data_IF_101619252901
#
_entry.id   IF_101619252901
#
_cell.length_a   1.000
_cell.length_b   1.000
_cell.length_c   1.000
_cell.angle_alpha   90.00
_cell.angle_beta   90.00
_cell.angle_gamma   90.00
#
_symmetry.space_group_name_H-M   'P 1'
#
loop_
_entity.id
_entity.type
_entity.pdbx_description
1 polymer ?
#
# COMPACT_ATOMS: atom_id res chain seq x y z
N UNK A 1 29.03 17.13 -9.02
CA UNK A 1 27.76 16.09 -8.49
C UNK A 1 26.58 17.28 -8.84
N UNK A 2 25.62 17.36 -9.71
CA UNK A 2 24.60 18.43 -9.95
C UNK A 2 24.00 17.97 -8.76
N UNK A 3 23.39 19.34 -7.94
CA UNK A 3 22.46 19.61 -7.47
C UNK A 3 21.28 18.97 -7.15
N UNK A 4 20.83 18.15 -6.63
CA UNK A 4 19.09 17.39 -6.44
C UNK A 4 18.30 18.69 -6.86
N UNK A 5 17.35 18.31 -7.60
CA UNK A 5 16.60 19.42 -7.66
C UNK A 5 15.14 18.72 -7.69
N UNK A 6 14.15 19.03 -7.56
CA UNK A 6 12.64 18.56 -8.10
C UNK A 6 12.65 19.16 -9.15
N UNK A 7 11.38 18.04 -9.68
CA UNK A 7 10.93 18.68 -10.62
C UNK A 7 9.29 19.54 -10.48
N UNK A 8 8.81 20.57 -11.41
CA UNK A 8 8.32 21.54 -11.25
C UNK A 8 6.42 20.79 -10.43
N UNK A 9 6.22 19.72 -10.90
CA UNK A 9 5.01 18.93 -10.19
C UNK A 9 5.42 18.84 -9.16
N UNK A 10 6.43 17.89 -8.65
CA UNK A 10 7.44 17.89 -7.30
C UNK A 10 7.25 18.86 -6.37
N UNK A 11 7.82 20.28 -6.86
CA UNK A 11 7.64 21.68 -5.93
C UNK A 11 6.16 21.77 -5.86
N UNK A 12 5.31 21.59 -6.62
CA UNK A 12 3.78 21.58 -6.34
C UNK A 12 3.41 20.84 -5.20
N UNK A 13 3.71 19.69 -5.44
CA UNK A 13 3.19 18.75 -4.40
C UNK A 13 3.84 19.34 -2.69
N UNK A 14 5.22 19.21 -2.91
CA UNK A 14 5.97 19.86 -1.45
C UNK A 14 5.28 20.83 -1.01
N UNK A 15 4.72 22.17 -1.60
CA UNK A 15 4.63 23.20 -1.47
C UNK A 15 2.70 22.65 -1.03
N UNK A 16 1.94 21.70 -1.40
CA UNK A 16 0.61 21.51 -1.03
C UNK A 16 1.12 20.93 0.36
N UNK A 17 1.89 20.11 0.61
CA UNK A 17 2.15 19.09 1.78
C UNK A 17 2.78 20.02 2.96
N UNK A 18 3.92 21.20 2.52
CA UNK A 18 4.33 22.41 3.51
C UNK A 18 2.77 23.10 4.25
N UNK A 19 2.02 23.36 2.90
CA UNK A 19 0.51 24.14 3.61
C UNK A 19 -0.64 23.39 4.30
N UNK A 20 -0.94 22.71 4.13
CA UNK A 20 -1.85 21.64 4.22
C UNK A 20 -1.42 20.88 5.61
N UNK A 21 -0.32 20.86 5.91
CA UNK A 21 0.57 19.49 7.08
C UNK A 21 0.23 18.28 7.01
N UNK A 22 -1.59 18.12 6.71
CA UNK A 22 -1.94 16.80 6.93
C UNK A 22 -2.45 16.05 5.70
N UNK A 23 -1.68 15.14 4.59
CA UNK A 23 -2.67 15.25 3.48
C UNK A 23 -1.94 13.57 3.35
N UNK A 24 -2.74 13.33 2.11
CA UNK A 24 -2.86 11.76 1.06
C UNK A 24 -1.94 12.47 -0.20
N UNK A 25 -0.81 11.91 -0.14
CA UNK A 25 -0.04 12.04 -1.54
C UNK A 25 0.14 10.48 -2.41
N UNK A 26 -1.01 10.89 -3.04
CA UNK A 26 -1.77 10.06 -3.94
C UNK A 26 -1.50 9.77 -5.36
N UNK A 27 -0.47 10.52 -5.71
CA UNK A 27 0.50 10.44 -6.85
C UNK A 27 1.01 9.10 -7.13
N UNK A 28 0.69 8.92 -8.64
CA UNK A 28 1.18 7.95 -8.90
C UNK A 28 2.47 6.97 -9.07
N UNK A 29 3.09 5.57 -8.96
CA UNK A 29 4.15 5.08 -9.46
C UNK A 29 5.40 6.01 -9.72
N UNK A 30 6.23 6.10 -8.68
CA UNK A 30 7.44 6.96 -9.48
C UNK A 30 7.36 7.59 -9.87
N UNK A 31 6.61 8.76 -9.14
CA UNK A 31 6.38 10.42 -9.99
C UNK A 31 7.32 11.12 -8.47
N UNK A 32 8.00 10.13 -7.81
CA UNK A 32 9.09 11.01 -6.48
C UNK A 32 7.85 11.51 -5.31
N UNK A 33 7.10 10.72 -5.24
CA UNK A 33 6.52 10.93 -3.51
C UNK A 33 7.41 11.02 -2.58
N UNK A 34 8.68 10.23 -2.54
CA UNK A 34 9.69 10.28 -1.02
C UNK A 34 10.10 11.59 -1.33
N UNK A 35 11.03 12.28 -2.02
CA UNK A 35 11.13 13.31 -2.60
C UNK A 35 10.67 14.45 -1.98
N UNK A 36 9.44 14.55 -2.63
CA UNK A 36 8.62 15.36 -2.08
C UNK A 36 7.88 15.72 -0.35
N UNK A 37 7.87 14.39 -0.13
CA UNK A 37 7.68 14.24 1.20
C UNK A 37 8.73 14.62 2.10
N UNK A 38 10.11 14.06 1.69
CA UNK A 38 11.35 14.56 2.65
C UNK A 38 11.66 15.74 2.36
N UNK A 39 11.30 16.38 1.56
CA UNK A 39 12.13 18.04 1.41
C UNK A 39 10.38 19.00 2.02
N UNK A 40 9.73 18.34 2.45
CA UNK A 40 8.10 19.03 2.88
C UNK A 40 8.44 18.69 4.83
N UNK A 41 9.00 17.97 4.91
CA UNK A 41 9.67 17.03 6.55
C UNK A 41 10.12 18.39 7.47
N UNK A 42 10.40 18.08 8.44
CA UNK A 42 10.68 18.80 9.70
C UNK A 42 10.54 18.21 10.61
N UNK A 43 12.56 17.91 10.97
CA UNK A 43 12.72 17.15 12.68
C UNK A 43 11.70 17.62 13.50
N UNK A 44 11.65 16.29 14.56
CA UNK A 44 11.99 15.07 14.32
C UNK A 44 11.24 14.11 13.27
N UNK A 45 11.44 13.41 12.55
CA UNK A 45 10.63 12.91 11.51
C UNK A 45 10.61 11.14 11.64
N UNK A 46 9.12 10.80 12.10
CA UNK A 46 9.10 9.40 11.82
C UNK A 46 8.46 8.60 10.44
N UNK A 47 9.01 7.95 9.73
CA UNK A 47 9.26 7.48 9.03
C UNK A 47 9.06 5.88 8.84
N UNK A 48 7.47 5.40 8.15
CA UNK A 48 6.94 4.24 8.35
C UNK A 48 6.35 3.35 6.94
N UNK A 49 7.44 2.53 6.56
CA UNK A 49 7.53 1.81 5.38
C UNK A 49 7.70 0.27 5.34
N UNK A 50 6.87 -0.01 4.69
CA UNK A 50 7.31 -1.64 4.15
C UNK A 50 9.04 -1.82 4.07
N UNK A 51 9.58 -2.80 4.97
CA UNK A 51 10.98 -3.67 4.73
C UNK A 51 11.45 -2.93 3.68
N UNK A 52 11.20 -3.33 2.54
CA UNK A 52 11.94 -3.13 1.08
C UNK A 52 12.26 -1.73 0.54
N UNK A 53 11.67 -0.88 2.06
CA UNK A 53 11.98 0.54 1.66
C UNK A 53 12.64 1.50 2.46
N UNK A 54 13.01 0.49 3.27
CA UNK A 54 13.85 1.51 4.72
C UNK A 54 14.94 1.82 4.49
N UNK A 55 15.80 0.82 3.84
CA UNK A 55 17.30 1.82 3.21
C UNK A 55 17.33 2.61 2.32
N UNK A 56 15.89 2.33 0.95
CA UNK A 56 15.90 3.30 0.57
C UNK A 56 15.39 4.78 0.67
N UNK A 57 14.68 4.37 1.99
CA UNK A 57 14.26 5.86 2.67
C UNK A 57 15.53 6.66 3.48
N UNK A 58 16.87 5.91 4.24
CA UNK A 58 17.69 6.41 4.90
C UNK A 58 18.11 6.89 3.93
N UNK A 59 18.78 6.45 2.94
CA UNK A 59 19.78 6.38 1.75
C UNK A 59 19.14 8.07 0.92
N UNK A 60 17.84 8.23 0.88
CA UNK A 60 17.50 9.74 0.58
C UNK A 60 17.46 10.57 1.07
N UNK A 61 17.31 10.44 2.62
CA UNK A 61 17.11 11.39 3.26
C UNK A 61 18.76 11.79 3.67
N UNK A 62 19.81 11.15 3.59
CA UNK A 62 20.73 11.50 3.35
C UNK A 62 21.25 12.62 2.16
N UNK A 63 20.77 11.85 0.97
CA UNK A 63 20.71 12.75 -0.07
C UNK A 63 20.19 14.03 -0.35
N UNK A 64 18.63 14.25 -0.04
CA UNK A 64 17.94 15.21 -0.15
C UNK A 64 17.48 15.83 1.07
N UNK A 65 18.95 15.99 2.10
CA UNK A 65 18.51 16.68 3.45
C UNK A 65 20.09 16.62 4.12
N UNK A 66 21.05 17.18 3.72
CA UNK A 66 22.47 16.84 4.00
C UNK A 66 23.00 16.82 5.80
N UNK A 67 21.74 17.89 6.64
CA UNK A 67 21.58 17.74 8.15
C UNK A 67 20.90 16.81 8.74
N UNK A 68 19.91 15.54 7.98
CA UNK A 68 19.51 14.72 8.11
C UNK A 68 20.43 13.34 9.31
N UNK A 69 19.99 12.89 9.98
CA UNK A 69 20.94 11.86 10.80
C UNK A 69 19.64 10.51 10.60
N UNK A 70 19.59 10.03 9.65
CA UNK A 70 18.49 9.27 9.86
C UNK A 70 18.89 8.21 10.40
N UNK A 71 18.33 6.98 11.43
CA UNK A 71 18.66 5.70 11.70
C UNK A 71 17.43 4.84 11.60
N UNK A 72 17.60 3.32 12.48
CA UNK A 72 16.44 2.83 12.76
C UNK A 72 16.53 2.43 14.22
N UNK A 73 17.09 3.11 14.95
CA UNK A 73 17.10 3.03 16.12
C UNK A 73 16.30 4.23 17.00
N UNK A 74 15.26 3.90 17.77
CA UNK A 74 14.39 5.00 18.64
C UNK A 74 15.93 5.48 19.53
N UNK A 75 16.84 4.48 20.03
CA UNK A 75 17.01 5.22 21.20
C UNK A 75 18.18 6.59 20.81
N UNK A 76 18.42 6.34 19.93
CA UNK A 76 19.42 7.40 18.69
C UNK A 76 18.70 9.26 18.95
N UNK A 77 17.97 8.79 18.52
CA UNK A 77 16.60 9.89 18.56
C UNK A 77 16.35 10.24 19.66
N UNK A 78 15.86 9.88 20.50
CA UNK A 78 15.57 9.80 22.45
C UNK A 78 17.00 10.48 22.91
N UNK A 79 18.22 10.08 22.08
CA UNK A 79 19.68 10.89 22.78
C UNK A 79 19.77 12.03 22.01
N UNK A 80 18.92 12.51 21.22
CA UNK A 80 19.43 13.74 19.71
C UNK A 80 20.24 12.87 19.46
N UNK A 81 21.23 11.94 19.13
CA UNK A 81 21.99 11.44 18.33
C UNK A 81 21.60 11.44 17.20
N UNK A 82 20.40 11.33 16.60
CA UNK A 82 19.67 11.08 15.63
C UNK A 82 18.49 12.29 15.64
N UNK A 83 17.53 12.43 14.14
CA UNK A 83 16.23 13.41 13.90
C UNK A 83 15.74 13.19 13.50
N UNK A 84 15.99 11.77 12.31
CA UNK A 84 14.84 10.62 11.48
C UNK A 84 15.04 9.59 11.81
N UNK A 85 13.38 8.71 12.55
CA UNK A 85 13.79 7.75 12.79
C UNK A 85 12.90 6.72 11.03
N UNK A 86 13.23 5.58 10.85
CA UNK A 86 13.17 4.96 9.61
C UNK A 86 12.36 3.42 10.47
N UNK A 87 11.35 3.50 10.77
CA UNK A 87 10.56 1.93 11.12
C UNK A 87 9.77 0.99 10.04
N UNK A 88 9.61 0.20 10.66
CA UNK A 88 8.54 -0.41 9.79
C UNK A 88 7.46 -0.88 10.50
N UNK A 89 6.30 -0.97 9.47
CA UNK A 89 4.89 -1.40 10.02
C UNK A 89 4.54 -2.12 11.35
N UNK A 90 5.55 -2.74 11.37
CA UNK A 90 4.79 -4.03 12.60
C UNK A 90 5.35 -3.45 13.65
N UNK A 91 6.35 -2.38 13.68
CA UNK A 91 6.28 -1.55 15.29
C UNK A 91 5.56 -0.74 15.53
N UNK A 92 4.46 -0.53 15.27
CA UNK A 92 2.93 0.18 15.03
C UNK A 92 2.14 -0.59 15.70
N UNK A 93 2.14 -2.29 16.23
CA UNK A 93 1.50 -3.09 16.39
C UNK A 93 1.03 -2.99 18.27
N UNK A 94 -0.09 -2.49 18.23
CA UNK A 94 -0.30 -2.22 19.76
C UNK A 94 -0.65 -3.65 20.25
N UNK A 95 -0.88 -4.88 20.13
CA UNK A 95 -1.19 -5.62 21.13
C UNK A 95 -2.61 -6.35 20.88
N UNK A 96 -2.65 -7.26 21.14
CA UNK A 96 -4.23 -8.43 20.80
C UNK A 96 -5.71 -7.69 22.04
N UNK A 97 -4.99 -7.47 23.22
CA UNK A 97 -5.93 -6.69 23.72
C UNK A 97 -5.68 -5.60 24.23
N UNK A 98 -5.43 -4.81 23.22
CA UNK A 98 -5.52 -3.12 23.35
C UNK A 98 -7.14 -3.25 23.19
N UNK A 99 -7.58 -1.53 24.08
CA UNK A 99 -8.85 -1.08 24.19
C UNK A 99 -8.16 0.56 24.44
N UNK A 100 -8.87 1.22 23.57
CA UNK A 100 -9.48 2.65 23.62
C UNK A 100 -9.13 3.46 25.33
N UNK A 101 -8.27 4.06 25.19
CA UNK A 101 -7.95 4.68 26.15
C UNK A 101 -6.65 3.77 27.77
N UNK A 102 -6.40 2.76 27.43
CA UNK A 102 -5.24 2.13 27.82
C UNK A 102 -4.15 2.20 27.21
N UNK A 103 -2.70 1.95 27.57
CA UNK A 103 -1.35 1.95 26.52
C UNK A 103 -1.31 0.75 26.23
N UNK A 104 -0.65 0.72 24.89
CA UNK A 104 -0.53 -0.23 24.00
C UNK A 104 0.82 -1.11 25.02
N UNK A 105 0.04 -2.31 24.50
CA UNK A 105 1.44 -3.05 25.02
C UNK A 105 2.58 -3.71 24.65
N UNK A 106 2.55 -3.12 23.39
CA UNK A 106 3.89 -3.83 22.32
C UNK A 106 5.13 -2.73 22.53
N UNK A 107 6.21 -3.18 22.82
CA UNK A 107 7.23 -1.79 23.17
C UNK A 107 7.86 -1.66 22.21
N UNK A 108 7.72 -1.59 20.66
CA UNK A 108 8.18 -0.64 19.26
C UNK A 108 7.37 0.35 19.91
N UNK A 109 5.51 0.52 19.54
CA UNK A 109 4.61 1.50 19.78
C UNK A 109 4.67 2.21 20.77
N UNK A 110 5.47 1.80 22.22
CA UNK A 110 5.38 2.38 23.31
C UNK A 110 6.59 3.59 22.71
N UNK A 111 7.79 3.14 22.57
CA UNK A 111 8.94 4.03 22.64
C UNK A 111 8.55 5.02 21.45
N UNK A 112 7.91 4.51 20.42
CA UNK A 112 7.71 5.45 19.37
C UNK A 112 6.78 6.60 19.88
N UNK A 113 5.86 6.26 20.79
CA UNK A 113 4.62 7.64 21.73
C UNK A 113 5.62 8.47 22.40
N UNK A 114 6.84 7.99 23.32
CA UNK A 114 7.80 8.77 23.56
C UNK A 114 8.27 9.94 22.98
N UNK A 115 8.09 9.87 21.73
CA UNK A 115 8.75 11.03 21.23
C UNK A 115 8.18 12.27 20.47
N UNK A 116 8.75 12.67 21.21
CA UNK A 116 7.68 14.39 20.30
C UNK A 116 8.26 14.52 19.12
N UNK A 117 7.48 13.80 17.91
CA UNK A 117 7.64 13.48 16.50
C UNK A 117 6.50 14.76 15.69
N UNK A 118 7.92 15.93 15.43
CA UNK A 118 7.24 16.26 14.58
C UNK A 118 6.48 16.51 12.80
N UNK A 119 6.89 15.68 12.25
CA UNK A 119 6.32 15.14 10.76
C UNK A 119 6.59 13.32 10.84
N UNK A 120 5.30 12.92 10.69
CA UNK A 120 5.23 11.56 11.06
C UNK A 120 4.41 11.44 8.97
N UNK A 121 5.12 10.69 8.28
CA UNK A 121 5.33 9.25 6.86
C UNK A 121 4.74 8.07 7.00
N UNK A 122 3.92 8.15 6.72
CA UNK A 122 3.35 6.49 6.50
C UNK A 122 3.41 6.14 4.89
N UNK A 123 4.30 5.61 4.82
CA UNK A 123 4.47 5.60 3.15
C UNK A 123 4.16 3.58 2.76
N UNK A 124 3.75 3.48 1.93
CA UNK A 124 2.46 2.85 1.36
C UNK A 124 1.41 2.87 2.40
N UNK A 125 0.50 3.94 2.87
CA UNK A 125 -0.25 4.42 3.66
C UNK A 125 -1.65 3.05 3.66
N UNK A 126 -1.66 2.64 2.37
CA UNK A 126 -2.92 1.78 1.67
C UNK A 126 -3.24 0.06 3.37
N UNK A 127 -2.07 0.52 3.81
CA UNK A 127 -1.65 -0.53 4.52
C UNK A 127 -2.41 -0.65 5.70
N UNK A 128 -2.98 1.35 6.25
CA UNK A 128 -3.63 1.72 7.20
C UNK A 128 -5.16 1.21 7.03
N UNK A 129 -5.69 0.91 5.88
CA UNK A 129 -7.01 1.06 5.43
C UNK A 129 -7.97 0.20 6.39
N UNK A 130 -7.64 -0.90 6.77
CA UNK A 130 -8.45 -1.73 8.09
C UNK A 130 -8.48 -1.04 9.16
N UNK A 131 -9.42 -0.02 9.46
CA UNK A 131 -9.88 0.34 10.90
C UNK A 131 -9.34 -0.38 12.16
N UNK A 132 -9.42 -1.83 12.20
CA UNK A 132 -9.25 -2.52 13.27
C UNK A 132 -8.16 -2.88 13.57
N UNK A 133 -7.19 -2.65 12.30
CA UNK A 133 -6.14 -3.66 12.42
C UNK A 133 -4.80 -2.90 13.37
N UNK A 134 -4.14 -3.39 13.90
CA UNK A 134 -3.32 -2.99 15.01
C UNK A 134 -2.35 -2.04 14.82
N UNK A 135 -1.68 -2.22 13.43
CA UNK A 135 -0.75 -0.74 13.07
C UNK A 135 -1.93 0.33 12.75
N UNK A 136 -2.87 0.66 12.24
CA UNK A 136 -3.77 1.35 11.83
C UNK A 136 -4.21 1.81 13.27
N UNK A 137 -4.54 1.24 14.55
CA UNK A 137 -4.54 1.85 15.49
C UNK A 137 -3.25 2.39 15.97
N UNK A 138 -1.96 1.96 15.82
CA UNK A 138 -0.99 2.70 16.07
C UNK A 138 -0.91 3.91 15.11
N UNK A 139 -0.64 4.16 14.21
CA UNK A 139 -0.42 4.80 13.64
C UNK A 139 -1.59 6.15 13.74
N UNK A 140 -2.61 5.58 14.20
CA UNK A 140 -3.69 6.64 14.94
C UNK A 140 -3.27 7.17 16.05
N UNK A 141 -2.68 6.34 17.18
CA UNK A 141 -2.21 7.09 17.88
C UNK A 141 -0.71 8.43 17.79
N UNK A 142 0.06 8.03 16.87
CA UNK A 142 1.04 8.59 16.78
C UNK A 142 0.19 9.72 16.27
N UNK A 143 -0.52 10.09 15.53
CA UNK A 143 -0.82 11.09 14.17
C UNK A 143 -1.47 12.08 15.28
N UNK A 144 -2.02 11.47 16.46
CA UNK A 144 -3.05 12.19 17.41
C UNK A 144 -1.92 12.92 18.70
N UNK A 145 -0.40 12.61 18.68
CA UNK A 145 0.31 13.68 19.55
C UNK A 145 0.24 14.78 19.17
N UNK A 146 0.30 15.59 20.44
CA UNK A 146 -0.03 17.27 20.16
C UNK A 146 1.32 17.72 18.94
N UNK A 147 2.17 17.04 19.68
CA UNK A 147 3.94 17.59 18.69
C UNK A 147 3.45 16.92 17.03
N UNK A 148 2.67 16.66 16.68
CA UNK A 148 2.53 15.49 15.51
C UNK A 148 2.15 16.62 14.62
N UNK A 149 2.68 17.55 14.11
CA UNK A 149 2.16 19.01 13.21
C UNK A 149 1.75 18.33 11.81
N UNK A 150 2.89 17.42 11.23
CA UNK A 150 2.72 17.09 10.08
C UNK A 150 2.64 15.83 9.65
N UNK A 151 0.84 15.37 8.75
CA UNK A 151 1.42 13.88 8.96
C UNK A 151 0.81 13.61 7.27
N UNK A 152 1.83 12.59 6.46
CA UNK A 152 2.10 12.60 5.56
C UNK A 152 1.80 10.99 4.80
N UNK A 153 0.72 10.97 4.56
CA UNK A 153 0.24 9.91 4.50
C UNK A 153 0.62 9.72 2.56
N UNK A 154 1.49 8.75 2.20
CA UNK A 154 1.97 8.15 0.66
C UNK A 154 1.46 7.11 -0.03
N UNK A 155 0.66 6.55 -0.82
CA UNK A 155 0.23 5.68 -1.26
C UNK A 155 0.22 6.06 -3.04
N UNK A 156 0.41 5.04 -4.13
CA UNK A 156 -0.33 5.73 -5.32
C UNK A 156 -2.00 4.87 -5.45
N UNK A 157 -2.09 4.01 -4.48
CA UNK A 157 -3.50 3.55 -4.72
C UNK A 157 -3.95 3.58 -3.63
N UNK A 158 -4.76 5.18 -2.85
CA UNK A 158 -5.43 5.14 -1.94
C UNK A 158 -7.09 4.51 -1.42
N UNK A 159 -7.30 3.84 -2.65
CA UNK A 159 -8.59 3.44 -2.59
C UNK A 159 -8.49 2.09 -3.45
N UNK A 160 -7.32 1.05 -2.43
CA UNK A 160 -6.91 0.10 -3.67
C UNK A 160 -8.12 -1.32 -4.22
N UNK A 161 -9.16 -1.04 -3.74
CA UNK A 161 -10.82 -1.66 -4.28
C UNK A 161 -11.36 -1.19 -4.52
N UNK A 162 -11.44 0.35 -4.55
CA UNK A 162 -12.44 1.31 -5.66
C UNK A 162 -13.56 1.70 -4.53
N UNK A 163 -13.53 0.85 -3.15
CA UNK A 163 -14.43 1.42 -2.16
C UNK A 163 -14.00 2.42 -0.91
N UNK A 164 -15.31 3.64 -1.31
CA UNK A 164 -15.11 4.83 -0.76
C UNK A 164 -14.49 4.53 0.88
N UNK A 165 -15.27 3.70 1.13
CA UNK A 165 -15.59 2.60 2.93
C UNK A 165 -13.91 2.36 3.36
N UNK A 166 -12.92 2.42 2.48
CA UNK A 166 -11.42 2.32 2.81
C UNK A 166 -10.92 3.37 3.29
N UNK A 167 -11.19 4.73 2.57
CA UNK A 167 -10.50 5.82 2.65
C UNK A 167 -10.96 6.47 4.39
N UNK A 168 -12.08 5.96 4.89
CA UNK A 168 -11.89 6.73 6.07
C UNK A 168 -11.02 6.12 7.11
N UNK A 169 -10.21 5.09 7.22
CA UNK A 169 -9.10 4.79 8.28
C UNK A 169 -7.92 5.95 7.92
N UNK A 170 -7.92 6.49 6.27
CA UNK A 170 -6.62 7.20 6.56
C UNK A 170 -7.21 8.68 6.57
N UNK A 171 -8.75 9.09 6.53
CA UNK A 171 -9.12 10.31 6.66
C UNK A 171 -9.35 10.54 8.05
N UNK A 172 -9.57 9.38 9.06
CA UNK A 172 -9.67 9.45 10.63
C UNK A 172 -8.14 10.14 10.72
N UNK A 173 -6.82 9.34 10.33
CA UNK A 173 -5.49 9.38 10.48
C UNK A 173 -5.27 10.99 10.51
N UNK A 174 -6.19 11.60 9.16
CA UNK A 174 -5.74 12.99 9.40
C UNK A 174 -6.46 14.19 9.90
N UNK A 175 -7.95 14.03 10.18
CA UNK A 175 -8.38 14.67 10.95
C UNK A 175 -9.63 13.71 11.46
N UNK A 176 -9.10 13.31 12.39
CA UNK A 176 -9.95 12.81 13.91
C UNK A 176 -11.61 13.48 14.05
N UNK A 177 -11.24 14.23 13.86
CA UNK A 177 -12.76 15.69 14.61
C UNK A 177 -14.13 15.57 13.92
N UNK A 178 -13.58 15.66 12.35
CA UNK A 178 -14.39 15.52 11.25
C UNK A 178 -14.79 14.28 10.83
N UNK A 179 -13.60 12.82 10.69
CA UNK A 179 -14.44 11.84 10.25
C UNK A 179 -13.95 10.61 12.04
N UNK A 180 -14.62 10.97 12.73
CA UNK A 180 -14.79 10.65 14.21
C UNK A 180 -15.84 9.24 14.52
N UNK A 181 -16.68 9.41 12.90
CA UNK A 181 -17.26 7.65 13.20
C UNK A 181 -17.37 7.56 11.76
N UNK A 182 -17.18 6.26 11.83
CA UNK A 182 -17.59 5.32 10.78
C UNK A 182 -18.64 4.91 9.66
N UNK A 183 -19.77 5.14 10.93
CA UNK A 183 -21.12 4.55 10.22
C UNK A 183 -21.50 5.88 10.11
N UNK A 184 -21.16 7.36 10.34
CA UNK A 184 -21.51 8.50 9.74
C UNK A 184 -20.95 8.80 8.75
N UNK A 185 -19.64 8.52 8.24
CA UNK A 185 -19.16 8.61 6.99
C UNK A 185 -19.27 7.69 6.12
N UNK A 186 -19.83 6.42 6.36
CA UNK A 186 -20.79 5.50 5.57
C UNK A 186 -22.28 6.20 4.99
N UNK A 187 -23.04 6.38 5.75
CA UNK A 187 -24.25 7.16 5.94
C UNK A 187 -24.12 8.26 5.05
N UNK A 188 -23.35 9.21 5.27
CA UNK A 188 -23.17 10.81 4.28
C UNK A 188 -22.50 10.23 3.17
N UNK A 189 -21.37 9.19 2.89
CA UNK A 189 -20.92 9.47 1.36
C UNK A 189 -21.35 8.32 0.89
N UNK A 190 -21.70 6.98 1.03
CA UNK A 190 -21.67 5.64 0.22
C UNK A 190 -23.79 5.59 0.22
N UNK A 191 -23.73 4.99 -1.41
CA UNK A 191 -24.96 4.14 -1.31
C UNK A 191 -24.54 2.77 -1.02
N UNK A 192 -25.66 2.01 -0.07
CA UNK A 192 -25.09 1.02 0.32
C UNK A 192 -26.32 -0.18 -0.03
N UNK A 193 -26.53 -1.34 -0.05
CA UNK A 193 -27.24 -2.77 -0.27
C UNK A 193 -26.80 -3.05 1.45
N UNK A 194 -27.47 -3.72 1.83
CA UNK A 194 -27.78 -4.64 3.08
C UNK A 194 -27.50 -6.24 2.02
N UNK A 195 -26.63 -7.42 2.76
CA UNK A 195 -26.35 -8.56 2.39
C UNK A 195 -27.57 -9.23 2.85
N UNK A 196 -28.29 -9.90 2.11
CA UNK A 196 -29.78 -10.91 2.82
C UNK A 196 -28.65 -11.93 3.55
N UNK A 197 -29.55 -12.40 4.07
CA UNK A 197 -28.75 -13.77 5.11
C UNK A 197 -27.60 -12.97 6.08
N UNK A 198 -27.17 -12.21 5.91
CA UNK A 198 -25.74 -11.18 6.81
C UNK A 198 -26.40 -9.81 7.99
N UNK A 199 -25.77 -9.92 8.97
CA UNK A 199 -26.14 -9.16 9.76
C UNK A 199 -25.79 -7.83 9.20
N UNK A 200 -26.65 -6.53 10.21
CA UNK A 200 -26.76 -5.33 9.48
C UNK A 200 -25.38 -4.63 9.40
N UNK A 201 -24.60 -4.75 9.81
CA UNK A 201 -23.42 -4.72 9.32
C UNK A 201 -22.55 -4.72 8.24
N UNK A 202 -23.09 -5.61 7.55
CA UNK A 202 -22.77 -6.47 6.54
C UNK A 202 -23.20 -6.20 5.22
N UNK A 203 -22.87 -4.93 4.27
CA UNK A 203 -23.18 -4.49 3.08
C UNK A 203 -22.21 -4.42 1.76
N UNK A 204 -22.85 -4.02 0.97
CA UNK A 204 -22.27 -4.19 -0.36
C UNK A 204 -21.90 -2.64 -0.72
N UNK A 205 -21.09 -1.39 -1.06
CA UNK A 205 -20.91 -0.87 -1.06
C UNK A 205 -21.23 -0.59 -2.80
N UNK A 206 -22.45 0.26 -3.27
CA UNK A 206 -22.36 0.50 -4.52
C UNK A 206 -21.75 1.57 -5.39
N UNK A 207 -21.82 2.69 -4.84
CA UNK A 207 -21.12 4.28 -5.35
C UNK A 207 -21.52 4.93 -4.63
N UNK A 208 -20.97 6.56 -4.63
CA UNK A 208 -20.87 7.92 -3.58
C UNK A 208 -22.63 8.20 -3.80
N UNK A 209 -22.69 8.28 -2.81
CA UNK A 209 -23.97 8.97 -2.31
C UNK A 209 -24.31 10.62 -3.01
N UNK A 210 -23.19 10.74 -3.18
CA UNK A 210 -22.76 12.43 -3.72
C UNK A 210 -21.40 12.99 -4.23
N UNK A 211 -21.39 12.35 -5.28
CA UNK A 211 -19.64 12.68 -5.88
C UNK A 211 -18.91 13.74 -6.02
N UNK A 212 -19.81 14.84 -6.22
CA UNK A 212 -19.42 16.57 -6.16
C UNK A 212 -19.14 16.37 -4.77
N UNK A 213 -19.60 16.15 -3.91
CA UNK A 213 -19.99 16.92 -2.40
C UNK A 213 -18.25 16.09 -1.81
N UNK A 214 -18.64 13.96 -2.49
CA UNK A 214 -16.89 13.43 -1.89
C UNK A 214 -16.03 14.32 -2.73
N UNK A 215 -15.96 14.45 -3.48
CA UNK A 215 -14.81 15.24 -4.17
C UNK A 215 -14.50 17.02 -4.00
N UNK A 216 -15.21 17.48 -3.41
CA UNK A 216 -15.20 18.68 -2.87
C UNK A 216 -14.71 19.05 -1.50
N UNK A 217 -15.19 18.03 -0.41
CA UNK A 217 -15.19 17.72 0.87
C UNK A 217 -14.22 16.87 1.15
N UNK A 218 -13.91 16.00 0.23
CA UNK A 218 -12.77 15.07 0.94
C UNK A 218 -11.66 15.33 -0.17
N UNK A 219 -11.72 14.91 -1.41
CA UNK A 219 -10.64 14.44 -2.79
C UNK A 219 -9.60 16.06 -2.38
N UNK A 220 -10.19 17.00 -2.52
CA UNK A 220 -10.22 18.14 -3.12
C UNK A 220 -8.74 18.95 -1.92
N UNK A 221 -9.70 18.53 -0.43
CA UNK A 221 -9.30 18.51 1.18
C UNK A 221 -8.06 17.98 1.05
N UNK A 222 -7.71 16.40 1.18
CA UNK A 222 -7.29 15.47 1.76
C UNK A 222 -6.00 14.96 0.58
N UNK A 223 -6.42 15.05 -0.66
CA UNK A 223 -5.85 14.37 -1.19
C UNK A 223 -4.94 14.80 -2.58
N UNK A 224 -3.89 14.83 -2.65
CA UNK A 224 -3.64 15.21 -4.02
C UNK A 224 -2.68 13.79 -4.63
N UNK A 225 -3.63 14.25 -5.79
CA UNK A 225 -3.13 12.83 -7.04
C UNK A 225 -3.17 13.38 -7.99
N UNK A 226 -2.41 12.64 -8.76
CA UNK A 226 -1.60 13.32 -10.39
C UNK A 226 -1.35 11.77 -11.00
N UNK A 227 -1.90 12.07 -12.31
CA UNK A 227 -1.41 10.70 -13.10
C UNK A 227 -0.16 10.86 -14.08
N UNK A 228 0.33 9.78 -14.53
CA UNK A 228 1.84 10.16 -15.51
C UNK A 228 1.23 10.66 -16.65
N UNK A 229 0.19 10.59 -16.87
CA UNK A 229 -0.76 11.09 -18.66
C UNK A 229 -1.08 12.32 -18.30
N UNK A 230 -1.19 13.01 -16.75
CA UNK A 230 -1.69 14.22 -17.11
C UNK A 230 -0.94 15.32 -17.95
N UNK A 231 -1.37 15.96 -18.63
CA UNK A 231 -1.14 16.70 -20.01
C UNK A 231 -0.12 18.05 -19.37
N UNK A 232 -0.02 18.08 -18.16
CA UNK A 232 1.20 19.16 -17.41
C UNK A 232 2.72 18.48 -17.33
N UNK A 233 2.90 17.57 -16.90
CA UNK A 233 3.99 16.72 -17.48
C UNK A 233 4.01 15.08 -18.35
N UNK A 234 3.26 14.74 -18.27
CA UNK A 234 3.33 13.36 -19.61
C UNK A 234 4.66 13.52 -19.89
N UNK A 235 5.38 14.61 -20.78
CA UNK A 235 6.15 14.49 -21.67
C UNK A 235 7.66 14.45 -20.70
N UNK A 236 7.79 14.38 -18.69
CA UNK A 236 8.45 13.85 -18.20
C UNK A 236 8.40 12.49 -18.09
N UNK A 237 7.44 11.32 -18.89
CA UNK A 237 7.58 10.38 -18.97
C UNK A 237 7.48 9.43 -19.86
N UNK A 238 8.47 8.21 -20.11
CA UNK A 238 8.05 7.49 -21.41
C UNK A 238 6.82 7.30 -21.57
N UNK A 239 6.26 6.81 -22.55
CA UNK A 239 4.47 6.63 -23.40
C UNK A 239 4.87 4.81 -22.37
N UNK A 240 3.77 4.77 -21.62
CA UNK A 240 2.56 3.31 -20.84
C UNK A 240 3.20 2.58 -22.27
N UNK A 241 3.90 1.64 -22.08
CA UNK A 241 3.67 0.35 -23.01
C UNK A 241 2.84 -0.37 -22.66
N UNK A 242 1.39 -0.84 -23.61
CA UNK A 242 0.41 -1.72 -22.79
C UNK A 242 1.05 -2.99 -22.52
N UNK A 243 0.37 -3.64 -21.49
CA UNK A 243 1.31 -4.72 -21.22
C UNK A 243 0.82 -5.93 -22.46
N UNK A 244 1.86 -6.62 -22.84
CA UNK A 244 1.86 -7.44 -24.25
C UNK A 244 1.63 -9.04 -23.25
N UNK A 245 -0.08 -9.38 -24.05
CA UNK A 245 -0.57 -10.23 -23.05
C UNK A 245 -0.97 -11.53 -24.13
N UNK A 246 -0.13 -12.54 -23.56
CA UNK A 246 0.02 -13.83 -24.17
C UNK A 246 -0.99 -14.54 -24.38
N UNK A 247 -1.98 -14.85 -24.60
CA UNK A 247 -2.97 -15.91 -24.52
C UNK A 247 -2.21 -17.14 -24.48
N UNK A 248 -2.47 -17.81 -23.59
CA UNK A 248 -1.26 -19.48 -23.87
C UNK A 248 -2.43 -20.56 -23.48
N UNK A 249 -2.61 -21.28 -24.54
CA UNK A 249 -3.46 -22.58 -24.15
C UNK A 249 -2.68 -23.64 -23.52
N UNK A 250 -3.37 -24.08 -21.94
CA UNK A 250 -2.87 -25.16 -21.42
C UNK A 250 -2.92 -26.51 -22.42
N UNK A 251 -1.98 -27.23 -22.45
CA UNK A 251 -2.08 -28.55 -23.31
C UNK A 251 -1.16 -29.41 -22.60
N UNK A 252 -1.58 -30.31 -23.01
CA UNK A 252 -0.77 -31.96 -22.46
C UNK A 252 -1.21 -32.26 -21.10
N UNK A 253 -0.54 -32.99 -20.39
CA UNK A 253 -0.14 -32.97 -18.69
C UNK A 253 -1.40 -31.96 -17.96
N UNK A 254 -0.79 -30.85 -18.34
CA UNK A 254 -1.64 -29.66 -17.51
C UNK A 254 -2.47 -29.05 -17.86
N UNK A 255 -3.15 -29.29 -18.93
CA UNK A 255 -4.51 -29.32 -19.77
C UNK A 255 -5.08 -29.95 -18.82
N UNK A 256 -5.14 -31.92 -18.80
CA UNK A 256 -5.29 -32.49 -18.40
C UNK A 256 -5.50 -32.45 -16.39
N UNK A 257 -4.62 -32.60 -16.25
CA UNK A 257 -4.88 -31.91 -14.17
C UNK A 257 -5.91 -30.80 -14.58
N UNK A 258 -5.43 -29.65 -15.18
CA UNK A 258 -6.41 -28.61 -15.16
C UNK A 258 -7.98 -29.04 -15.25
N UNK A 259 -8.29 -29.99 -16.12
CA UNK A 259 -9.80 -30.56 -16.52
C UNK A 259 -10.05 -31.26 -15.13
N UNK A 260 -9.45 -32.23 -15.09
CA UNK A 260 -9.61 -32.93 -13.59
C UNK A 260 -10.01 -32.43 -12.66
N UNK A 261 -8.87 -31.26 -11.95
CA UNK A 261 -9.30 -30.95 -10.44
C UNK A 261 -10.67 -30.48 -10.99
N UNK A 262 -11.06 -29.41 -11.99
CA UNK A 262 -12.40 -28.21 -12.46
C UNK A 262 -13.56 -28.78 -12.63
N UNK A 263 -13.63 -30.68 -13.04
CA UNK A 263 -14.74 -31.52 -13.04
C UNK A 263 -14.73 -32.09 -12.00
N UNK A 264 -13.63 -32.63 -11.11
CA UNK A 264 -13.35 -33.52 -10.10
C UNK A 264 -13.07 -33.45 -9.22
N UNK A 265 -12.61 -31.89 -8.68
CA UNK A 265 -12.01 -31.82 -7.36
C UNK A 265 -10.49 -32.23 -7.06
N UNK A 266 -9.98 -33.48 -8.18
CA UNK A 266 -8.87 -33.82 -8.18
C UNK A 266 -8.24 -34.27 -9.12
N UNK A 267 -7.13 -34.44 -8.79
CA UNK A 267 -5.87 -34.91 -9.86
C UNK A 267 -4.54 -35.21 -9.57
N UNK A 268 -3.99 -36.32 -10.25
CA UNK A 268 -2.75 -36.73 -10.03
C UNK A 268 -1.85 -35.71 -10.79
N UNK A 269 -0.75 -35.29 -10.17
CA UNK A 269 0.66 -34.20 -10.61
C UNK A 269 1.64 -35.47 -10.56
N UNK A 270 2.08 -35.66 -11.36
CA UNK A 270 2.90 -37.20 -10.59
C UNK A 270 3.06 -38.00 -9.97
N UNK A 271 3.22 -38.28 -9.13
CA UNK A 271 2.90 -38.78 -7.94
C UNK A 271 1.89 -38.40 -6.93
N UNK A 272 1.59 -37.02 -7.23
CA UNK A 272 1.17 -36.55 -5.90
C UNK A 272 0.01 -36.24 -6.18
N UNK A 273 -1.43 -36.89 -5.26
CA UNK A 273 -2.60 -36.46 -5.08
C UNK A 273 -3.32 -35.30 -4.78
N UNK A 274 -3.59 -34.13 -5.68
CA UNK A 274 -4.22 -33.14 -4.87
C UNK A 274 -5.67 -33.58 -5.14
N UNK A 275 -6.17 -33.07 -4.43
CA UNK A 275 -7.70 -32.88 -3.73
C UNK A 275 -8.16 -31.91 -3.19
N UNK A 276 -9.14 -31.02 -3.68
CA UNK A 276 -9.99 -29.81 -3.36
C UNK A 276 -11.29 -30.02 -2.49
N UNK A 277 -10.74 -29.87 -1.66
CA UNK A 277 -12.31 -30.37 -0.22
C UNK A 277 -13.61 -29.02 -0.40
N UNK A 278 -13.26 -28.12 -1.07
CA UNK A 278 -14.54 -27.01 -1.30
C UNK A 278 -14.15 -26.20 -2.65
N UNK A 279 -14.85 -25.28 -2.61
CA UNK A 279 -14.55 -24.29 -4.21
C UNK A 279 -13.49 -23.40 -4.24
N UNK A 280 -13.53 -22.99 -2.81
CA UNK A 280 -11.79 -22.32 -2.69
C UNK A 280 -11.07 -22.43 -2.59
N UNK A 281 -10.17 -23.99 -2.24
CA UNK A 281 -9.45 -24.95 -2.03
C UNK A 281 -9.57 -25.38 -3.79
N UNK A 282 -10.33 -25.59 -4.52
CA UNK A 282 -10.38 -25.91 -6.01
C UNK A 282 -9.42 -24.48 -6.75
N UNK A 283 -10.59 -23.06 -6.34
CA UNK A 283 -9.86 -22.22 -7.15
C UNK A 283 -8.28 -22.02 -7.04
N UNK A 284 -8.21 -22.15 -5.77
CA UNK A 284 -6.41 -22.06 -5.13
C UNK A 284 -5.64 -23.51 -6.67
N UNK A 285 -6.09 -24.59 -6.55
CA UNK A 285 -5.82 -25.53 -7.02
C UNK A 285 -5.52 -25.19 -9.11
N UNK A 286 -6.70 -24.82 -9.14
CA UNK A 286 -6.74 -24.41 -10.21
C UNK A 286 -5.92 -23.19 -10.80
N UNK A 287 -5.70 -22.42 -10.01
CA UNK A 287 -4.91 -21.25 -10.09
C UNK A 287 -3.64 -22.41 -10.40
N UNK A 288 -2.69 -22.90 -9.07
CA UNK A 288 -1.38 -23.67 -8.99
C UNK A 288 -1.56 -23.91 -10.80
N UNK A 289 -2.58 -25.23 -11.05
CA UNK A 289 -2.26 -25.95 -13.02
C UNK A 289 -2.20 -25.30 -13.29
N UNK A 290 -2.87 -23.84 -13.80
CA UNK A 290 -2.57 -23.11 -14.57
C UNK A 290 -1.41 -22.60 -14.42
N UNK A 291 -0.95 -22.15 -13.48
CA UNK A 291 0.59 -21.31 -13.73
C UNK A 291 1.74 -22.40 -13.60
N UNK A 292 2.12 -23.59 -13.18
CA UNK A 292 2.90 -24.64 -13.79
C UNK A 292 2.66 -26.03 -12.82
N UNK A 293 2.91 -26.87 -13.29
CA UNK A 293 2.65 -28.09 -12.55
C UNK A 293 3.76 -28.49 -12.03
N UNK A 294 5.15 -27.56 -12.00
CA UNK A 294 6.42 -27.29 -11.67
C UNK A 294 6.30 -26.67 -9.94
N UNK A 295 4.89 -25.84 -9.73
CA UNK A 295 4.48 -26.01 -8.41
C UNK A 295 4.42 -27.04 -7.99
N UNK A 296 3.81 -27.90 -8.24
CA UNK A 296 3.71 -29.54 -7.22
C UNK A 296 5.15 -30.56 -7.52
N UNK A 297 4.78 -30.65 -8.88
CA UNK A 297 6.01 -31.64 -8.91
C UNK A 297 7.06 -30.76 -10.04
N UNK A 298 8.33 -30.24 -9.05
CA UNK A 298 9.85 -29.40 -9.86
C UNK A 298 9.44 -30.43 -11.15
N UNK A 299 9.64 -31.49 -11.20
CA UNK A 299 10.25 -32.22 -12.39
C UNK A 299 9.07 -32.02 -13.53
N UNK A 300 7.77 -31.88 -13.32
CA UNK A 300 6.90 -31.42 -14.24
C UNK A 300 7.03 -29.88 -14.95
N UNK A 301 7.95 -29.19 -14.45
CA UNK A 301 8.06 -27.43 -14.92
C UNK A 301 8.14 -27.27 -16.16
N UNK A 302 8.75 -28.31 -17.31
CA UNK A 302 9.52 -28.27 -18.17
C UNK A 302 7.70 -28.33 -19.45
N UNK A 303 6.99 -29.34 -18.47
CA UNK A 303 5.43 -29.87 -19.13
C UNK A 303 4.53 -28.74 -19.00
N UNK A 304 4.92 -26.99 -18.56
CA UNK A 304 3.78 -26.38 -18.17
C UNK A 304 4.07 -25.21 -19.37
N UNK A 305 3.07 -24.65 -20.17
CA UNK A 305 2.71 -24.31 -21.02
C UNK A 305 3.12 -22.77 -21.08
N UNK A 306 3.16 -22.04 -20.01
CA UNK A 306 3.52 -20.93 -19.19
C UNK A 306 5.31 -20.73 -19.47
N UNK A 307 6.03 -22.27 -19.13
CA UNK A 307 7.66 -21.80 -18.99
C UNK A 307 8.07 -22.40 -20.22
N UNK A 308 7.30 -22.82 -21.43
CA UNK A 308 7.60 -22.98 -22.58
C UNK A 308 7.52 -21.74 -23.04
N UNK A 309 6.41 -21.26 -23.10
CA UNK A 309 6.35 -19.31 -23.69
C UNK A 309 7.23 -18.50 -23.32
N UNK A 310 7.89 -18.09 -21.87
CA UNK A 310 8.65 -17.59 -20.92
C UNK A 310 10.39 -17.76 -22.30
N UNK A 311 10.60 -19.08 -22.19
CA UNK A 311 11.69 -19.82 -22.57
C UNK A 311 12.06 -19.05 -24.31
N UNK A 312 11.00 -19.10 -24.93
CA UNK A 312 11.11 -18.57 -25.82
C UNK A 312 10.91 -16.73 -26.30
N UNK A 313 10.13 -16.07 -25.28
CA UNK A 313 10.44 -15.17 -25.19
C UNK A 313 11.35 -14.57 -24.59
N UNK A 314 12.21 -14.98 -23.80
CA UNK A 314 13.38 -14.65 -23.10
C UNK A 314 14.88 -15.19 -24.57
N UNK A 315 14.34 -16.36 -25.04
CA UNK A 315 15.38 -16.62 -26.18
C UNK A 315 14.89 -15.65 -27.51
N UNK A 316 14.07 -14.84 -27.69
CA UNK A 316 13.82 -14.42 -28.23
C UNK A 316 14.11 -12.34 -28.33
N UNK A 317 14.59 -12.49 -26.93
CA UNK A 317 15.31 -11.15 -26.84
C UNK A 317 16.53 -11.45 -25.97
N UNK A 318 17.62 -11.70 -26.29
CA UNK A 318 18.71 -11.96 -25.89
C UNK A 318 19.81 -10.60 -24.96
N UNK A 319 19.11 -9.85 -25.30
CA UNK A 319 19.72 -8.75 -24.41
C UNK A 319 19.07 -8.27 -23.14
N UNK A 320 19.46 -8.07 -22.34
CA UNK A 320 18.79 -8.00 -21.07
C UNK A 320 17.97 -6.67 -21.38
N UNK A 321 16.51 -6.48 -20.78
CA UNK A 321 15.54 -5.48 -21.17
C UNK A 321 16.42 -4.62 -19.91
N UNK A 322 17.57 -3.22 -20.64
CA UNK A 322 17.66 -2.18 -19.64
C UNK A 322 16.96 -1.42 -19.19
#
# INVERSE_FOLDING_TARGET
MSALSLYPHQVGGRKRLRRQKRLILGDDMGMGKTPQAITASMPPVLIICPLGARDHWMTLFRQWQPKAKPTTSVVDVQNGEANVLVVLWGELEVGRDFSPGKPPKKPGIKRLLDVEWRTIVADEAHLAKNRKAQRTIGLRLLSRLETSERVFLLTGTPIPNGRATELWSLLNILDPKRFSSYWRYVEEEVLREPVHGAPPFVFKELELRRPEHFRRNVVDKYILRREKDDPEFRDQYPEKMPPTVYKIDLEGKQLKAYKEMADEMLTLVGDELLLAQNALSQFSRLRQLALSLGIIDPKLADESAKIKVLDEIVEGHPQPLV
#
